data_IF_371354042111
#
_entry.id   IF_371354042111
#
_cell.length_a   1.000
_cell.length_b   1.000
_cell.length_c   1.000
_cell.angle_alpha   90.00
_cell.angle_beta   90.00
_cell.angle_gamma   90.00
#
_symmetry.space_group_name_H-M   'P 1'
#
loop_
_entity.id
_entity.type
_entity.pdbx_description
1 polymer ?
#
# COMPACT_ATOMS: atom_id res chain seq x y z
N UNK A 1 -15.43 19.71 -21.15
CA UNK A 1 -15.46 21.08 -19.81
C UNK A 1 -14.67 22.22 -19.93
N UNK A 2 -15.34 23.73 -19.46
CA UNK A 2 -14.61 24.36 -19.77
C UNK A 2 -13.45 24.63 -18.80
N UNK A 3 -12.09 25.36 -19.03
CA UNK A 3 -11.26 25.43 -19.12
C UNK A 3 -10.89 25.96 -17.43
N UNK A 4 -11.49 27.07 -17.65
CA UNK A 4 -11.88 28.05 -16.36
C UNK A 4 -13.26 28.19 -15.59
N UNK A 5 -13.55 27.84 -14.29
CA UNK A 5 -14.93 28.17 -13.08
C UNK A 5 -15.15 29.90 -13.67
N UNK A 6 -16.24 29.24 -13.71
CA UNK A 6 -17.52 30.78 -13.78
C UNK A 6 -18.08 30.85 -12.72
N UNK A 7 -19.01 31.86 -12.51
CA UNK A 7 -20.32 32.02 -11.05
C UNK A 7 -21.46 31.28 -12.31
N UNK A 8 -22.26 30.74 -11.35
CA UNK A 8 -23.21 29.98 -11.93
C UNK A 8 -22.43 28.34 -12.76
N UNK A 9 -21.20 28.14 -12.84
CA UNK A 9 -21.02 26.80 -13.24
C UNK A 9 -21.11 25.91 -12.01
N UNK A 10 -21.64 24.40 -12.81
CA UNK A 10 -21.74 23.13 -11.72
C UNK A 10 -20.50 22.40 -11.88
N UNK A 11 -19.97 22.53 -10.68
CA UNK A 11 -18.45 21.59 -10.43
C UNK A 11 -18.40 20.94 -9.72
N UNK A 12 -17.40 19.35 -9.69
CA UNK A 12 -17.60 18.90 -9.15
C UNK A 12 -15.60 18.81 -8.24
N UNK A 13 -15.84 19.10 -7.22
CA UNK A 13 -14.38 19.16 -6.47
C UNK A 13 -13.87 18.38 -5.85
N UNK A 14 -12.60 18.17 -5.53
CA UNK A 14 -11.80 16.48 -5.46
C UNK A 14 -10.76 17.00 -4.38
N UNK A 15 -10.90 16.65 -3.37
CA UNK A 15 -9.85 16.67 -2.62
C UNK A 15 -7.95 16.28 -3.13
N UNK A 16 -7.40 17.23 -3.45
CA UNK A 16 -6.24 17.01 -3.99
C UNK A 16 -5.13 16.01 -3.51
N UNK A 17 -5.06 15.28 -2.51
CA UNK A 17 -4.40 14.36 -2.41
C UNK A 17 -4.32 12.66 -2.87
N UNK A 18 -3.27 11.90 -2.86
CA UNK A 18 -4.01 10.43 -3.33
C UNK A 18 -4.75 10.00 -2.88
N UNK A 19 -5.58 9.61 -3.44
CA UNK A 19 -6.92 8.75 -3.19
C UNK A 19 -7.84 9.68 -2.17
N UNK A 20 -7.79 10.94 -2.91
CA UNK A 20 -8.85 11.69 -1.98
C UNK A 20 -10.34 11.97 -2.51
N UNK A 21 -11.36 12.32 -2.00
CA UNK A 21 -12.73 11.98 -2.61
C UNK A 21 -13.25 13.09 -2.78
N UNK A 22 -14.25 13.12 -3.78
CA UNK A 22 -15.61 14.34 -4.49
C UNK A 22 -15.78 14.32 -3.04
N UNK A 23 -16.16 16.21 -3.02
CA UNK A 23 -17.02 16.40 -1.70
C UNK A 23 -18.52 16.54 -2.10
N UNK A 24 -18.82 15.72 -1.32
CA UNK A 24 -20.70 14.69 -1.60
C UNK A 24 -21.40 15.50 -0.33
N UNK A 25 -22.74 15.15 -0.78
CA UNK A 25 -23.78 15.27 0.01
C UNK A 25 -25.47 15.01 0.01
N UNK A 26 -25.68 14.61 0.80
CA UNK A 26 -26.76 13.59 0.44
C UNK A 26 -28.17 14.36 1.54
N UNK A 27 -29.21 13.57 1.52
CA UNK A 27 -30.44 13.85 2.10
C UNK A 27 -30.30 13.52 3.60
N UNK A 28 -29.54 12.81 3.77
CA UNK A 28 -29.52 12.38 5.52
C UNK A 28 -28.61 13.41 6.03
N UNK A 29 -29.12 13.24 7.70
CA UNK A 29 -28.67 14.15 8.55
C UNK A 29 -27.96 14.00 9.24
N UNK A 30 -26.39 14.24 10.58
CA UNK A 30 -25.74 14.73 11.03
C UNK A 30 -27.27 13.67 12.40
N UNK A 31 -26.82 12.63 13.25
CA UNK A 31 -27.33 11.96 14.20
C UNK A 31 -27.17 13.13 15.43
N UNK A 32 -28.17 13.17 16.20
CA UNK A 32 -28.95 14.24 17.32
C UNK A 32 -27.56 14.47 18.42
N UNK A 33 -26.59 13.65 18.58
CA UNK A 33 -25.65 13.27 19.57
C UNK A 33 -24.39 13.67 18.93
N UNK A 34 -24.76 14.01 17.28
CA UNK A 34 -23.22 14.48 16.76
C UNK A 34 -23.76 15.58 16.28
N UNK A 35 -22.87 16.57 16.86
CA UNK A 35 -23.07 18.11 16.45
C UNK A 35 -24.35 18.61 15.78
N UNK A 36 -24.56 19.78 14.97
CA UNK A 36 -25.47 19.90 14.25
C UNK A 36 -26.38 19.33 13.81
N UNK A 37 -27.33 18.73 13.58
CA UNK A 37 -28.39 17.99 12.97
C UNK A 37 -29.01 18.40 11.88
N UNK A 38 -28.02 19.02 10.44
CA UNK A 38 -28.02 19.34 9.94
C UNK A 38 -27.81 18.15 8.32
N UNK A 39 -27.75 18.86 7.24
CA UNK A 39 -27.27 17.44 6.31
C UNK A 39 -25.49 17.53 6.39
N UNK A 40 -25.52 16.07 6.16
CA UNK A 40 -24.21 15.92 5.96
C UNK A 40 -23.35 15.87 4.84
N UNK A 41 -22.35 16.33 5.02
CA UNK A 41 -20.94 16.64 3.95
C UNK A 41 -20.15 15.68 4.19
N UNK A 42 -19.58 14.87 3.26
CA UNK A 42 -18.42 13.77 3.40
C UNK A 42 -17.78 13.72 2.02
N UNK A 43 -16.77 12.67 1.89
CA UNK A 43 -16.10 12.83 1.30
C UNK A 43 -16.07 11.35 0.32
N UNK A 44 -16.75 11.31 -1.06
CA UNK A 44 -17.09 9.92 -1.59
C UNK A 44 -16.38 10.26 -2.83
N UNK A 45 -15.67 8.58 -2.72
CA UNK A 45 -14.63 7.85 -3.87
C UNK A 45 -15.12 8.20 -5.46
N UNK A 46 -16.05 7.82 -5.61
CA UNK A 46 -16.74 7.54 -6.66
C UNK A 46 -17.92 8.77 -7.50
N UNK A 47 -17.99 8.76 -8.68
CA UNK A 47 -18.69 9.73 -9.61
C UNK A 47 -19.78 10.06 -9.36
N UNK A 48 -21.35 10.51 -9.06
CA UNK A 48 -22.35 10.76 -8.03
C UNK A 48 -22.68 11.97 -8.78
N UNK A 49 -24.44 12.25 -8.92
CA UNK A 49 -24.70 13.51 -8.76
C UNK A 49 -24.84 14.05 -8.10
N UNK A 50 -24.64 13.52 -6.56
CA UNK A 50 -24.66 14.36 -5.60
C UNK A 50 -22.90 14.76 -5.02
N UNK A 51 -22.62 14.83 -6.27
CA UNK A 51 -21.06 15.57 -5.89
C UNK A 51 -21.04 16.98 -6.61
N UNK A 52 -22.21 17.30 -7.21
CA UNK A 52 -22.29 18.45 -7.74
C UNK A 52 -22.74 19.94 -6.83
N UNK A 53 -21.61 20.95 -7.31
CA UNK A 53 -22.00 21.99 -6.84
C UNK A 53 -22.09 23.10 -7.59
N UNK A 54 -23.06 24.20 -7.38
CA UNK A 54 -22.72 25.33 -8.45
C UNK A 54 -22.31 26.36 -7.29
N UNK A 55 -21.27 27.06 -8.04
CA UNK A 55 -20.51 28.29 -7.42
C UNK A 55 -21.63 29.62 -7.73
N UNK A 56 -21.37 30.26 -6.53
CA UNK A 56 -22.58 31.25 -6.70
C UNK A 56 -21.93 32.38 -5.81
N UNK A 57 -21.81 33.54 -6.45
CA UNK A 57 -21.75 34.95 -5.55
C UNK A 57 -22.03 34.59 -4.12
N UNK A 58 -20.96 35.42 -2.75
CA UNK A 58 -21.60 35.63 -1.97
C UNK A 58 -22.80 36.50 -1.21
N UNK A 59 -22.69 38.20 -2.22
CA UNK A 59 -23.69 39.09 -2.30
C UNK A 59 -24.81 39.14 -2.75
N UNK A 60 -24.89 38.24 -3.78
CA UNK A 60 -25.93 38.14 -4.93
C UNK A 60 -27.17 36.91 -5.12
N UNK A 61 -28.36 36.99 -5.00
CA UNK A 61 -29.12 35.91 -4.98
C UNK A 61 -29.83 35.65 -6.31
N UNK A 62 -29.42 36.82 -7.45
CA UNK A 62 -29.54 36.49 -8.74
C UNK A 62 -29.06 35.13 -9.05
N UNK A 63 -29.86 34.11 -10.20
CA UNK A 63 -29.44 33.31 -11.04
C UNK A 63 -28.95 33.69 -12.09
N UNK A 64 -27.19 33.74 -11.81
CA UNK A 64 -26.23 34.24 -12.78
C UNK A 64 -25.72 33.38 -13.76
N UNK A 65 -26.56 31.97 -14.18
CA UNK A 65 -26.81 30.91 -14.91
C UNK A 65 -27.75 31.12 -16.31
N UNK A 66 -28.39 32.44 -16.13
CA UNK A 66 -29.68 33.10 -16.75
C UNK A 66 -28.59 33.61 -18.17
N UNK A 67 -29.43 33.46 -19.61
CA UNK A 67 -28.62 33.58 -20.45
C UNK A 67 -28.31 35.31 -21.08
N UNK A 68 -28.99 36.09 -19.81
CA UNK A 68 -28.92 37.84 -20.12
C UNK A 68 -27.94 38.36 -19.44
N UNK A 69 -26.67 36.90 -18.72
CA UNK A 69 -25.89 37.76 -17.26
C UNK A 69 -24.37 37.13 -18.16
N UNK A 70 -23.65 38.56 -17.97
CA UNK A 70 -22.23 38.35 -18.23
C UNK A 70 -21.46 36.93 -17.98
N UNK A 71 -20.55 36.46 -18.66
CA UNK A 71 -19.67 35.46 -18.10
C UNK A 71 -18.60 36.09 -17.18
N UNK A 72 -19.02 35.97 -15.43
CA UNK A 72 -17.83 36.22 -14.92
C UNK A 72 -17.49 34.78 -14.10
N UNK A 73 -15.92 34.98 -14.82
CA UNK A 73 -14.79 34.17 -13.77
C UNK A 73 -14.73 34.24 -12.41
N UNK A 74 -14.33 32.91 -11.94
CA UNK A 74 -13.81 32.90 -9.93
C UNK A 74 -12.95 32.75 -10.05
N UNK A 75 -12.30 33.92 -9.59
CA UNK A 75 -11.04 34.18 -9.30
C UNK A 75 -10.63 34.19 -7.80
N UNK A 76 -9.11 33.83 -7.74
CA UNK A 76 -7.97 33.91 -6.37
C UNK A 76 -8.66 35.38 -5.56
N UNK A 77 -8.77 34.62 -4.52
CA UNK A 77 -9.39 35.71 -3.44
C UNK A 77 -10.95 36.06 -3.00
N UNK A 78 -11.70 35.45 -4.12
CA UNK A 78 -13.16 35.79 -4.15
C UNK A 78 -14.16 34.97 -3.12
N UNK A 79 -14.97 35.54 -2.38
CA UNK A 79 -15.90 34.81 -1.54
C UNK A 79 -17.03 34.26 -2.38
N UNK A 80 -17.66 33.02 -1.98
CA UNK A 80 -18.60 32.64 -2.50
C UNK A 80 -19.06 31.67 -1.82
N UNK A 81 -20.52 31.25 -2.00
CA UNK A 81 -21.27 30.33 -1.98
C UNK A 81 -21.34 28.94 -2.27
N UNK A 82 -21.39 27.33 -2.23
CA UNK A 82 -21.22 26.51 -2.87
C UNK A 82 -22.52 26.02 -2.59
N UNK A 83 -23.60 25.91 -3.42
CA UNK A 83 -24.83 25.14 -3.56
C UNK A 83 -24.90 23.63 -3.82
N UNK A 84 -25.03 23.27 -3.17
CA UNK A 84 -25.22 21.44 -3.29
C UNK A 84 -26.64 21.14 -4.71
N UNK A 85 -26.08 20.92 -5.91
CA UNK A 85 -27.54 21.01 -7.13
C UNK A 85 -28.30 20.05 -6.49
N UNK A 86 -28.37 18.91 -6.06
CA UNK A 86 -29.70 18.20 -6.20
C UNK A 86 -30.54 18.83 -4.61
N UNK A 87 -29.47 18.79 -3.57
CA UNK A 87 -30.27 19.40 -2.45
C UNK A 87 -30.69 21.07 -1.69
N UNK A 88 -29.98 21.48 -3.22
CA UNK A 88 -30.65 23.22 -3.16
C UNK A 88 -30.04 23.81 -2.10
N UNK A 89 -29.00 23.10 -0.68
CA UNK A 89 -28.40 23.76 0.06
C UNK A 89 -26.98 24.59 0.27
N UNK A 90 -26.41 24.80 0.76
CA UNK A 90 -25.29 25.55 0.79
C UNK A 90 -24.24 25.09 1.91
N UNK A 91 -23.05 24.54 1.04
CA UNK A 91 -21.70 24.14 2.26
C UNK A 91 -21.37 25.04 3.53
N UNK A 92 -21.54 24.82 4.07
CA UNK A 92 -21.41 25.52 5.68
C UNK A 92 -20.73 25.20 6.90
N UNK A 93 -20.22 26.09 7.75
CA UNK A 93 -19.43 25.40 8.37
C UNK A 93 -19.63 26.59 10.15
N UNK A 94 -19.51 25.80 10.67
CA UNK A 94 -19.55 26.62 12.65
C UNK A 94 -18.92 26.22 13.76
N UNK A 95 -18.97 26.65 14.60
CA UNK A 95 -17.76 26.03 15.66
C UNK A 95 -17.96 24.76 16.20
N UNK A 96 -19.23 24.15 15.93
CA UNK A 96 -19.34 22.80 16.71
C UNK A 96 -18.06 21.97 16.34
N UNK A 97 -17.73 20.86 16.88
CA UNK A 97 -17.02 20.11 16.83
C UNK A 97 -16.99 18.59 15.79
N UNK A 98 -15.92 18.63 15.09
CA UNK A 98 -16.47 17.28 13.53
C UNK A 98 -16.27 16.18 14.66
N UNK A 99 -17.41 15.42 13.69
CA UNK A 99 -18.04 13.77 14.05
C UNK A 99 -17.00 13.07 14.61
N UNK A 100 -15.97 12.88 14.26
CA UNK A 100 -14.58 11.94 14.29
C UNK A 100 -13.51 12.65 14.91
N UNK A 101 -12.60 13.68 13.98
CA UNK A 101 -11.83 14.78 14.62
C UNK A 101 -12.10 16.04 15.27
N UNK A 102 -11.88 15.73 16.83
CA UNK A 102 -12.01 16.26 17.58
C UNK A 102 -11.46 18.06 17.95
N UNK A 103 -10.86 18.29 17.08
CA UNK A 103 -9.44 19.47 17.11
C UNK A 103 -10.14 19.90 15.85
N UNK A 104 -10.71 19.83 15.06
CA UNK A 104 -11.50 20.64 13.51
C UNK A 104 -13.20 20.87 14.18
N UNK A 105 -13.30 21.62 13.41
CA UNK A 105 -15.07 22.35 12.84
C UNK A 105 -16.24 21.34 12.20
N UNK A 106 -17.31 21.19 12.40
CA UNK A 106 -18.42 20.55 11.65
C UNK A 106 -18.49 21.36 10.34
N UNK A 107 -18.38 20.59 9.23
CA UNK A 107 -19.12 21.39 7.82
C UNK A 107 -20.59 20.37 7.70
N UNK A 108 -21.53 21.01 6.94
CA UNK A 108 -22.62 20.80 7.37
C UNK A 108 -23.32 21.15 5.39
N UNK A 109 -24.70 20.56 5.49
CA UNK A 109 -25.05 21.18 4.62
C UNK A 109 -26.41 22.74 4.83
N UNK A 110 -26.42 23.84 4.84
CA UNK A 110 -27.57 23.98 5.87
C UNK A 110 -27.85 25.71 4.59
N UNK A 111 -29.41 25.83 5.08
CA UNK A 111 -30.51 26.72 4.46
C UNK A 111 -31.09 25.73 3.30
N UNK A 112 -31.80 26.57 2.59
CA UNK A 112 -32.74 25.99 1.45
C UNK A 112 -32.84 26.80 0.22
N UNK A 113 -33.16 26.35 -0.66
CA UNK A 113 -32.80 27.11 -2.26
C UNK A 113 -31.55 28.31 -2.36
N UNK A 114 -30.72 27.43 -1.95
CA UNK A 114 -29.67 28.62 -1.69
C UNK A 114 -29.20 29.95 -1.22
N UNK A 115 -30.41 29.88 -0.24
CA UNK A 115 -30.54 30.60 1.06
C UNK A 115 -29.93 30.24 2.23
N UNK A 116 -29.22 30.96 3.03
CA UNK A 116 -28.74 30.56 4.02
C UNK A 116 -28.46 31.80 4.61
N UNK A 117 -26.63 31.61 5.50
CA UNK A 117 -26.54 32.74 6.69
C UNK A 117 -25.36 33.26 6.05
N UNK A 118 -23.83 33.98 7.13
CA UNK A 118 -23.06 34.09 6.65
C UNK A 118 -21.89 33.12 6.79
N UNK A 119 -22.20 31.83 7.29
CA UNK A 119 -21.38 30.82 7.64
C UNK A 119 -21.77 30.11 6.61
N UNK A 120 -22.12 30.27 5.42
CA UNK A 120 -22.30 29.85 4.01
C UNK A 120 -21.05 30.06 2.88
N UNK A 121 -20.28 31.43 3.30
CA UNK A 121 -19.40 31.51 2.81
C UNK A 121 -18.06 31.74 2.78
N UNK A 122 -17.25 31.24 1.61
CA UNK A 122 -16.00 30.29 1.63
C UNK A 122 -14.96 31.36 0.62
N UNK A 123 -14.28 31.89 1.30
CA UNK A 123 -12.84 32.45 0.73
C UNK A 123 -12.22 31.48 -0.23
N UNK A 124 -12.22 31.69 -1.23
CA UNK A 124 -10.95 30.84 -2.45
C UNK A 124 -9.87 31.31 -2.61
N UNK A 125 -8.63 30.41 -2.19
CA UNK A 125 -7.51 30.61 -2.43
C UNK A 125 -6.36 29.85 -2.87
N UNK A 126 -6.33 30.70 -4.00
CA UNK A 126 -5.22 29.48 -4.77
C UNK A 126 -3.73 29.58 -4.72
N UNK A 127 -3.07 28.07 -4.12
CA UNK A 127 -1.77 28.30 -4.03
C UNK A 127 -0.49 28.68 -4.96
N UNK A 128 0.00 29.42 -4.19
CA UNK A 128 1.55 30.00 -4.96
C UNK A 128 0.93 31.00 -6.42
N UNK A 129 -0.29 31.59 -6.06
CA UNK A 129 -0.80 32.27 -7.69
C UNK A 129 -1.05 33.66 -7.18
N UNK A 130 -0.80 34.68 -7.68
CA UNK A 130 -1.67 36.07 -7.50
C UNK A 130 -2.92 36.33 -7.64
N UNK A 131 -3.59 37.43 -6.49
CA UNK A 131 -4.83 37.84 -6.62
C UNK A 131 -5.17 37.92 -8.04
N UNK A 132 -6.43 38.13 -8.35
CA UNK A 132 -6.99 37.20 -9.67
C UNK A 132 -6.64 36.64 -10.73
N UNK A 133 -6.04 35.68 -10.22
CA UNK A 133 -5.58 34.19 -11.14
C UNK A 133 -7.02 33.94 -11.53
N UNK A 134 -7.33 33.53 -12.59
CA UNK A 134 -9.04 32.17 -12.69
C UNK A 134 -8.46 31.21 -11.84
N UNK A 135 -9.78 30.28 -11.66
CA UNK A 135 -9.83 28.99 -11.34
C UNK A 135 -9.56 28.12 -12.47
N UNK A 136 -8.77 27.33 -12.62
CA UNK A 136 -8.64 26.02 -14.10
C UNK A 136 -9.10 25.23 -13.85
N UNK A 137 -9.84 24.45 -14.13
CA UNK A 137 -9.96 22.90 -14.14
C UNK A 137 -9.18 22.19 -13.61
N UNK A 138 -8.51 20.93 -13.03
CA UNK A 138 -8.02 19.83 -13.27
C UNK A 138 -6.57 20.66 -12.54
N UNK A 139 -6.40 22.13 -13.24
CA UNK A 139 -4.35 22.04 -12.81
C UNK A 139 -4.56 23.13 -11.53
N UNK A 140 -5.98 23.67 -11.48
CA UNK A 140 -5.62 24.94 -10.12
C UNK A 140 -5.53 23.86 -8.98
N UNK A 141 -4.89 24.12 -7.74
CA UNK A 141 -4.57 23.51 -6.30
C UNK A 141 -5.23 24.77 -5.43
N UNK A 142 -6.29 24.97 -5.11
CA UNK A 142 -6.81 25.94 -3.77
C UNK A 142 -7.03 24.99 -2.79
N UNK A 143 -7.48 26.26 -1.80
CA UNK A 143 -8.02 26.00 -0.57
C UNK A 143 -9.19 26.64 -0.28
N UNK A 144 -10.19 26.37 0.00
CA UNK A 144 -11.40 27.16 0.41
C UNK A 144 -11.53 26.82 2.25
N UNK A 145 -11.31 28.48 2.76
CA UNK A 145 -11.30 28.90 3.59
C UNK A 145 -12.62 29.55 3.94
N UNK A 146 -12.85 29.24 5.35
CA UNK A 146 -14.52 29.44 5.90
C UNK A 146 -14.24 31.05 6.00
N UNK A 147 -15.48 31.88 5.46
CA UNK A 147 -14.75 33.36 5.95
C UNK A 147 -14.96 34.00 7.47
N UNK A 148 -16.04 33.35 8.26
CA UNK A 148 -16.13 33.91 9.66
C UNK A 148 -15.35 32.86 10.55
N UNK A 149 -14.76 31.67 10.68
CA UNK A 149 -13.99 30.87 11.68
C UNK A 149 -12.59 31.28 11.07
N UNK A 150 -12.10 31.01 9.55
CA UNK A 150 -11.07 31.03 9.16
C UNK A 150 -10.00 29.93 8.88
N UNK A 151 -11.09 28.82 9.41
CA UNK A 151 -10.73 27.31 8.98
C UNK A 151 -10.32 27.17 7.67
N UNK A 152 -9.49 26.03 7.10
CA UNK A 152 -9.82 25.35 5.93
C UNK A 152 -10.87 24.20 5.61
N UNK A 153 -11.67 24.02 4.46
CA UNK A 153 -12.16 22.93 4.19
C UNK A 153 -11.32 21.63 4.09
N UNK A 154 -11.38 20.76 4.67
CA UNK A 154 -10.84 19.60 4.82
C UNK A 154 -10.86 18.20 4.57
N UNK A 155 -10.22 16.96 4.03
CA UNK A 155 -10.64 16.15 3.82
C UNK A 155 -9.69 14.94 4.22
N UNK A 156 -9.85 14.25 4.89
CA UNK A 156 -8.43 12.85 5.12
C UNK A 156 -9.09 11.63 4.86
N UNK A 157 -8.25 10.08 5.61
CA UNK A 157 -8.74 9.10 5.32
C UNK A 157 -9.81 8.49 6.66
N UNK A 158 -9.77 9.11 7.07
CA UNK A 158 -11.08 8.99 8.65
C UNK A 158 -12.06 8.56 7.93
N UNK A 159 -12.63 7.36 8.39
CA UNK A 159 -14.15 7.26 7.30
C UNK A 159 -15.27 8.05 9.08
N UNK A 160 -16.17 7.87 8.18
CA UNK A 160 -17.83 7.69 9.35
C UNK A 160 -18.02 6.59 9.06
N UNK A 161 -18.89 6.38 11.03
CA UNK A 161 -19.25 5.44 11.08
C UNK A 161 -20.41 4.78 10.29
N UNK A 162 -21.53 3.72 10.58
CA UNK A 162 -22.40 3.24 9.35
C UNK A 162 -23.75 4.19 9.24
N UNK A 163 -23.67 5.58 9.99
CA UNK A 163 -24.44 6.45 10.19
C UNK A 163 -24.15 7.73 8.62
N UNK A 164 -22.99 7.20 8.18
CA UNK A 164 -22.56 8.24 7.15
C UNK A 164 -22.22 7.34 5.83
N UNK A 165 -22.83 6.17 6.09
CA UNK A 165 -22.25 5.21 5.21
C UNK A 165 -20.36 4.83 4.44
N UNK A 166 -20.05 4.44 5.94
CA UNK A 166 -18.23 4.50 6.02
C UNK A 166 -17.87 5.36 4.79
N UNK A 167 -18.28 6.50 4.25
CA UNK A 167 -18.05 7.35 3.49
C UNK A 167 -16.47 8.56 4.56
N UNK A 168 -15.55 9.10 4.12
CA UNK A 168 -14.51 9.82 4.47
C UNK A 168 -15.49 11.30 4.92
N UNK A 169 -14.50 11.53 6.29
CA UNK A 169 -15.13 12.53 6.87
C UNK A 169 -14.76 14.00 6.15
N UNK A 170 -15.47 15.08 6.29
CA UNK A 170 -14.95 16.38 5.72
C UNK A 170 -15.38 17.17 6.82
N UNK A 171 -14.23 17.83 6.95
CA UNK A 171 -14.15 19.08 8.13
C UNK A 171 -13.56 20.14 7.88
N UNK A 172 -13.68 21.71 8.66
CA UNK A 172 -13.16 23.14 8.31
C UNK A 172 -12.21 22.72 9.66
N UNK A 173 -10.61 22.68 8.76
CA UNK A 173 -9.42 22.68 9.89
C UNK A 173 -8.83 24.22 10.34
N UNK A 174 -8.55 24.22 11.64
CA UNK A 174 -8.29 25.74 11.96
C UNK A 174 -6.66 25.38 11.11
N UNK A 175 -6.00 24.50 11.01
CA UNK A 175 -4.40 24.94 10.37
C UNK A 175 -4.61 24.69 8.77
N UNK A 176 -4.62 25.91 8.64
CA UNK A 176 -3.99 26.68 7.23
C UNK A 176 -2.97 25.83 6.33
N UNK A 177 -2.11 25.40 7.03
CA UNK A 177 -0.92 24.90 6.39
C UNK A 177 -0.87 23.24 6.12
N UNK A 178 -2.04 22.54 6.49
CA UNK A 178 -1.84 21.30 6.22
C UNK A 178 -2.32 21.04 4.39
N UNK A 179 -1.77 20.00 4.29
CA UNK A 179 -1.85 19.94 2.72
C UNK A 179 -2.85 18.53 2.24
N UNK A 180 -3.68 18.13 2.94
CA UNK A 180 -4.92 18.11 2.74
C UNK A 180 -6.04 19.04 2.89
N UNK A 181 -6.00 20.31 3.23
CA UNK A 181 -6.97 21.25 3.01
C UNK A 181 -6.70 21.77 1.11
N UNK A 182 -6.31 20.74 0.38
CA UNK A 182 -6.23 21.35 -0.88
C UNK A 182 -7.12 20.53 -1.75
N UNK A 183 -7.77 20.97 -2.43
CA UNK A 183 -8.58 20.76 -3.44
C UNK A 183 -8.54 21.30 -4.80
N UNK A 184 -9.06 20.81 -5.91
CA UNK A 184 -9.11 21.00 -7.33
C UNK A 184 -10.22 20.71 -7.81
N UNK A 185 -10.97 21.83 -8.72
CA UNK A 185 -11.91 21.12 -9.82
C UNK A 185 -11.82 20.25 -10.85
N UNK A 186 -12.55 19.22 -10.67
CA UNK A 186 -12.04 17.96 -11.89
C UNK A 186 -13.08 18.14 -12.58
N UNK A 187 -14.18 18.35 -12.19
CA UNK A 187 -15.32 18.48 -13.59
C UNK A 187 -16.02 20.02 -13.73
N UNK A 188 -16.10 20.78 -14.52
CA UNK A 188 -16.74 21.60 -14.82
C UNK A 188 -18.09 21.67 -16.11
N UNK A 189 -19.18 22.19 -15.79
CA UNK A 189 -20.00 22.29 -16.76
C UNK A 189 -20.90 23.88 -16.54
N UNK A 190 -20.74 24.29 -17.73
CA UNK A 190 -20.95 25.93 -17.54
C UNK A 190 -21.34 26.15 -19.51
N UNK A 191 -22.59 25.97 -19.63
CA UNK A 191 -22.69 25.84 -21.31
C UNK A 191 -22.30 27.55 -22.20
N UNK A 192 -21.87 28.60 -21.29
CA UNK A 192 -21.46 29.63 -21.81
C UNK A 192 -20.10 29.55 -21.98
N UNK A 193 -19.61 28.70 -21.60
CA UNK A 193 -17.62 28.50 -22.18
C UNK A 193 -17.29 27.41 -22.89
N UNK A 194 -16.52 27.76 -23.51
CA UNK A 194 -16.14 26.81 -24.87
C UNK A 194 -15.30 25.35 -23.79
N UNK A 195 -15.19 24.03 -24.29
CA UNK A 195 -14.64 23.16 -23.92
C UNK A 195 -13.83 23.21 -24.61
N UNK A 196 -12.26 22.57 -23.30
CA UNK A 196 -11.18 22.30 -23.95
C UNK A 196 -11.02 20.80 -24.42
N UNK A 197 -10.21 20.18 -24.79
CA UNK A 197 -9.87 18.90 -25.03
C UNK A 197 -9.01 18.47 -23.93
N UNK A 198 -9.17 17.04 -23.19
CA UNK A 198 -8.19 16.38 -22.05
C UNK A 198 -7.43 16.32 -22.56
N UNK A 199 -6.51 16.15 -23.99
CA UNK A 199 -5.19 16.31 -23.74
C UNK A 199 -4.42 17.49 -22.95
N UNK A 200 -5.23 18.64 -23.11
CA UNK A 200 -4.54 19.76 -22.49
C UNK A 200 -3.83 19.47 -20.60
N UNK A 201 -4.71 18.28 -20.47
CA UNK A 201 -4.41 17.97 -18.60
C UNK A 201 -3.42 16.86 -18.70
N UNK A 202 -3.27 16.22 -19.43
CA UNK A 202 -2.52 15.05 -19.78
C UNK A 202 -0.98 15.11 -18.79
N UNK A 203 -0.69 14.77 -17.72
CA UNK A 203 0.81 14.45 -17.11
C UNK A 203 1.69 14.15 -17.78
N UNK A 204 2.85 14.86 -18.03
CA UNK A 204 4.17 14.16 -18.41
C UNK A 204 4.61 13.18 -18.14
N UNK A 205 5.39 12.08 -19.12
CA UNK A 205 5.84 10.86 -18.51
C UNK A 205 6.50 10.47 -17.27
N UNK A 206 7.12 11.34 -16.66
CA UNK A 206 8.11 11.57 -15.13
C UNK A 206 7.00 11.68 -14.33
N UNK A 207 6.07 12.87 -14.32
CA UNK A 207 5.22 12.79 -13.26
C UNK A 207 4.33 12.24 -13.13
N UNK A 208 3.70 11.18 -14.47
CA UNK A 208 3.41 9.98 -14.41
C UNK A 208 3.82 8.74 -13.12
N UNK A 209 5.05 8.79 -14.09
CA UNK A 209 6.18 7.83 -13.62
C UNK A 209 6.39 8.00 -11.85
N UNK A 210 6.52 9.16 -11.13
CA UNK A 210 6.48 9.43 -9.73
C UNK A 210 5.48 9.24 -9.49
N UNK A 211 4.37 9.79 -9.54
CA UNK A 211 3.13 9.38 -9.24
C UNK A 211 2.97 8.11 -8.88
N UNK A 212 2.63 7.05 -10.12
CA UNK A 212 2.70 5.81 -9.89
C UNK A 212 3.31 5.30 -8.88
N UNK A 213 4.73 5.36 -8.75
CA UNK A 213 5.22 4.80 -7.89
C UNK A 213 4.79 5.29 -6.08
N UNK A 214 4.84 6.97 -6.29
CA UNK A 214 4.33 7.55 -4.90
C UNK A 214 3.05 6.46 -4.74
N UNK A 215 1.90 6.26 -5.67
CA UNK A 215 0.70 5.37 -5.02
C UNK A 215 1.06 3.79 -4.96
N UNK A 216 2.04 2.90 -5.45
CA UNK A 216 2.55 2.11 -5.63
C UNK A 216 3.14 1.53 -3.82
N UNK A 217 4.21 2.70 -3.37
CA UNK A 217 4.36 2.74 -1.73
C UNK A 217 3.98 3.25 -1.02
N UNK A 218 2.47 4.01 -1.50
CA UNK A 218 1.32 3.87 -0.73
C UNK A 218 0.63 2.88 -0.19
N UNK A 219 0.20 1.88 -1.70
CA UNK A 219 -0.59 0.96 -1.19
C UNK A 219 0.06 -0.06 -0.80
N UNK A 220 1.31 -0.21 -1.12
CA UNK A 220 1.98 -1.46 -0.45
C UNK A 220 2.55 -1.23 1.13
N UNK A 221 2.50 -0.16 1.95
CA UNK A 221 2.41 0.53 3.22
C UNK A 221 1.27 0.28 3.86
N UNK A 222 -0.16 0.27 2.79
CA UNK A 222 -1.18 0.59 3.72
C UNK A 222 -1.67 -1.54 3.60
N UNK A 223 -1.34 -2.23 2.71
CA UNK A 223 -1.39 -3.56 2.89
C UNK A 223 -0.88 -4.44 4.45
N UNK A 224 -1.74 -3.60 5.29
CA UNK A 224 -1.77 -4.08 6.97
C UNK A 224 -2.77 -5.40 6.88
N UNK A 225 -2.52 -6.44 7.66
CA UNK A 225 -2.98 -7.72 8.63
C UNK A 225 -4.36 -7.11 8.33
N UNK A 226 -5.84 -7.33 7.94
CA UNK A 226 -6.85 -7.39 8.56
C UNK A 226 -7.18 -8.25 10.09
N UNK A 227 -7.82 -8.33 11.14
CA UNK A 227 -8.33 -8.78 11.85
C UNK A 227 -8.87 -10.48 11.73
N UNK A 228 -7.94 -10.88 12.55
CA UNK A 228 -8.01 -12.61 11.74
C UNK A 228 -7.66 -12.80 11.20
N UNK A 229 -7.04 -12.24 10.19
CA UNK A 229 -5.86 -13.29 9.26
C UNK A 229 -4.64 -13.86 9.52
N UNK A 230 -4.63 -14.69 8.91
CA UNK A 230 -3.74 -15.59 9.63
C UNK A 230 -2.37 -15.37 8.46
N UNK A 231 -1.07 -14.73 8.80
CA UNK A 231 -0.38 -13.90 7.99
C UNK A 231 1.06 -14.48 8.48
N UNK A 232 1.71 -15.19 7.76
CA UNK A 232 3.30 -16.03 8.46
C UNK A 232 4.57 -14.58 8.66
N UNK A 233 5.23 -15.11 9.45
CA UNK A 233 6.37 -14.28 9.88
C UNK A 233 7.38 -14.54 9.62
N UNK A 234 8.55 -13.58 9.42
CA UNK A 234 10.10 -13.75 8.58
C UNK A 234 10.59 -14.98 9.37
N UNK A 235 10.79 -15.18 11.07
CA UNK A 235 11.29 -15.89 11.11
C UNK A 235 11.15 -17.72 11.20
N UNK A 236 9.50 -17.26 11.36
CA UNK A 236 8.89 -18.70 11.03
C UNK A 236 9.23 -19.28 9.48
N UNK A 237 9.86 -18.79 8.42
CA UNK A 237 10.21 -19.20 7.15
C UNK A 237 11.08 -20.00 6.89
N UNK A 238 12.78 -19.94 7.82
CA UNK A 238 13.76 -21.00 7.27
C UNK A 238 13.12 -21.78 8.22
N UNK A 239 12.78 -22.14 9.32
CA UNK A 239 12.19 -23.42 9.79
C UNK A 239 11.38 -24.49 9.08
N UNK A 240 10.54 -23.41 8.19
CA UNK A 240 9.24 -24.23 7.93
C UNK A 240 8.43 -24.30 9.10
N UNK A 241 7.99 -23.84 9.80
CA UNK A 241 6.85 -23.58 10.94
C UNK A 241 5.87 -24.16 10.42
N UNK A 242 5.62 -23.19 9.35
CA UNK A 242 4.03 -23.59 8.85
C UNK A 242 3.87 -22.52 7.50
N UNK A 243 2.98 -23.56 6.59
CA UNK A 243 2.86 -23.15 5.04
C UNK A 243 1.59 -22.40 5.22
N UNK A 244 1.23 -22.15 4.04
CA UNK A 244 -0.15 -21.39 3.28
C UNK A 244 -1.33 -22.35 2.52
N UNK A 245 -2.18 -22.08 2.68
CA UNK A 245 -3.09 -22.63 1.80
C UNK A 245 -3.72 -22.30 0.39
N UNK A 246 -3.63 -23.04 -0.48
CA UNK A 246 -4.13 -22.41 -1.55
C UNK A 246 -5.39 -23.38 -2.44
N UNK A 247 -6.25 -23.22 -1.78
CA UNK A 247 -7.82 -23.90 -1.72
C UNK A 247 -8.24 -23.52 -3.18
N UNK A 248 -8.32 -24.98 -3.57
CA UNK A 248 -9.07 -25.41 -5.10
C UNK A 248 -10.47 -26.16 -4.43
N UNK A 249 -11.36 -26.00 -5.53
CA UNK A 249 -13.13 -26.72 -4.69
C UNK A 249 -12.54 -28.35 -4.41
N UNK A 250 -12.09 -28.97 -5.18
CA UNK A 250 -11.77 -30.49 -5.38
C UNK A 250 -10.36 -30.48 -4.95
N UNK A 251 -9.80 -29.87 -4.98
CA UNK A 251 -8.03 -30.29 -4.50
C UNK A 251 -7.43 -29.30 -4.06
N UNK A 252 -6.61 -29.56 -2.78
CA UNK A 252 -5.86 -28.82 -1.55
C UNK A 252 -4.87 -29.13 -1.87
N UNK A 253 -4.32 -27.76 -2.12
CA UNK A 253 -2.84 -27.25 -2.26
C UNK A 253 -2.11 -26.77 -0.98
N UNK A 254 -1.33 -27.15 -0.65
CA UNK A 254 -0.56 -26.49 0.83
C UNK A 254 1.18 -26.50 0.53
N UNK A 255 1.29 -24.98 0.54
CA UNK A 255 2.31 -24.85 0.12
C UNK A 255 3.55 -24.96 1.26
N UNK A 256 4.21 -25.79 1.06
CA UNK A 256 5.37 -26.36 2.37
C UNK A 256 7.05 -26.30 1.80
N UNK A 257 7.80 -25.70 2.19
CA UNK A 257 8.72 -26.19 1.63
C UNK A 257 9.19 -27.54 1.75
N UNK A 258 10.03 -28.11 1.54
CA UNK A 258 10.53 -29.45 1.35
C UNK A 258 11.44 -29.49 2.46
N UNK A 259 10.97 -30.31 3.46
CA UNK A 259 11.55 -29.90 5.23
C UNK A 259 13.13 -30.11 5.03
N UNK A 260 13.69 -31.71 4.17
CA UNK A 260 14.56 -31.95 4.39
C UNK A 260 15.60 -31.06 3.69
N UNK A 261 15.02 -29.79 2.31
CA UNK A 261 15.67 -29.08 1.70
C UNK A 261 15.69 -28.26 2.55
N UNK A 262 14.73 -27.40 2.97
CA UNK A 262 14.63 -26.51 4.49
C UNK A 262 15.86 -26.52 5.61
N UNK A 263 15.62 -27.66 6.43
CA UNK A 263 16.59 -27.43 7.44
C UNK A 263 17.86 -28.15 6.71
N UNK A 264 17.92 -29.01 6.00
CA UNK A 264 19.83 -29.04 5.52
C UNK A 264 20.37 -27.80 5.01
N UNK A 265 19.64 -26.86 4.29
CA UNK A 265 20.15 -25.58 4.23
C UNK A 265 20.22 -24.58 5.46
N UNK A 266 19.08 -24.85 6.74
CA UNK A 266 19.32 -24.22 7.53
C UNK A 266 20.82 -24.51 8.52
N UNK A 267 20.75 -26.12 8.10
CA UNK A 267 22.21 -26.42 9.21
C UNK A 267 23.67 -26.25 8.35
N UNK A 268 23.15 -25.91 6.99
CA UNK A 268 24.62 -26.27 6.71
C UNK A 268 25.21 -24.20 6.27
N UNK A 269 24.15 -23.46 6.78
CA UNK A 269 24.44 -22.17 6.49
C UNK A 269 25.18 -22.16 8.25
N UNK A 270 24.87 -22.94 9.31
CA UNK A 270 25.06 -22.64 10.81
C UNK A 270 26.56 -23.27 10.48
N UNK A 271 27.00 -24.27 9.51
CA UNK A 271 28.34 -24.75 9.13
C UNK A 271 29.07 -23.32 8.35
N UNK A 272 28.90 -23.35 7.75
CA UNK A 272 29.33 -21.65 6.93
C UNK A 272 29.73 -20.59 8.20
N UNK A 273 28.70 -20.30 9.00
CA UNK A 273 29.35 -19.91 10.48
C UNK A 273 30.56 -20.49 11.22
N UNK A 274 30.06 -21.66 11.32
CA UNK A 274 31.38 -22.30 12.05
C UNK A 274 32.51 -22.05 11.18
N UNK A 275 32.78 -22.45 10.34
CA UNK A 275 33.88 -22.69 9.48
C UNK A 275 34.43 -21.30 9.08
N UNK A 276 33.87 -19.98 9.10
CA UNK A 276 34.20 -18.88 8.78
C UNK A 276 35.04 -18.14 10.50
N UNK A 277 34.53 -18.70 11.45
CA UNK A 277 34.85 -18.47 12.60
C UNK A 277 36.53 -19.23 12.86
N UNK A 278 36.46 -20.17 12.55
CA UNK A 278 37.52 -21.31 12.38
C UNK A 278 38.52 -20.56 12.02
N UNK A 279 38.41 -20.40 10.22
CA UNK A 279 39.08 -20.09 9.81
C UNK A 279 39.70 -18.69 9.94
N UNK A 280 38.59 -18.05 10.71
CA UNK A 280 39.50 -16.02 11.52
C UNK A 280 40.18 -16.66 12.33
N UNK A 281 40.06 -17.42 13.22
CA UNK A 281 40.48 -17.51 14.65
C UNK A 281 42.48 -18.64 14.43
N UNK A 282 42.12 -19.34 13.00
CA UNK A 282 43.19 -19.94 12.45
C UNK A 282 44.60 -18.94 12.08
N UNK A 283 43.64 -18.28 11.46
CA UNK A 283 44.37 -16.78 10.46
C UNK A 283 45.01 -15.89 11.77
N UNK A 284 44.25 -15.97 12.58
CA UNK A 284 44.86 -14.87 13.79
C UNK A 284 45.53 -15.39 14.62
N UNK A 285 45.94 -16.62 14.85
CA UNK A 285 46.87 -17.75 15.30
C UNK A 285 48.07 -18.06 14.87
N UNK A 286 48.08 -17.36 13.45
CA UNK A 286 49.22 -17.81 12.67
C UNK A 286 49.43 -19.06 12.15
N UNK A 287 48.65 -20.27 12.93
CA UNK A 287 49.18 -21.55 12.05
C UNK A 287 49.14 -21.82 10.68
N UNK A 288 49.97 -22.39 10.25
CA UNK A 288 50.43 -22.79 8.54
C UNK A 288 49.53 -24.40 8.47
N UNK A 289 48.62 -23.46 7.78
CA UNK A 289 48.08 -24.36 6.73
C UNK A 289 48.93 -24.35 5.65
N UNK A 290 48.86 -25.95 4.88
CA UNK A 290 48.95 -25.62 3.61
C UNK A 290 48.71 -25.15 2.18
N UNK A 291 49.20 -24.36 1.70
CA UNK A 291 48.63 -23.32 0.87
C UNK A 291 47.52 -23.97 -0.13
N UNK A 292 47.44 -25.28 0.03
CA UNK A 292 46.48 -25.80 -1.43
C UNK A 292 45.11 -25.06 -0.60
N UNK A 293 45.08 -25.73 0.47
CA UNK A 293 44.09 -25.23 1.81
C UNK A 293 43.71 -23.91 1.76
N UNK A 294 44.74 -23.26 1.93
CA UNK A 294 44.07 -22.10 2.43
C UNK A 294 43.88 -21.21 1.09
N UNK A 295 44.36 -22.01 -0.63
CA UNK A 295 43.77 -20.96 -1.32
C UNK A 295 41.94 -21.83 -1.50
N UNK A 296 41.99 -22.80 -1.55
CA UNK A 296 40.82 -23.73 -1.32
C UNK A 296 39.78 -22.70 0.13
N UNK A 297 39.79 -22.69 1.02
CA UNK A 297 39.45 -21.92 1.96
C UNK A 297 38.81 -20.42 1.45
N UNK A 298 39.42 -20.02 0.92
CA UNK A 298 39.48 -18.30 0.59
C UNK A 298 38.63 -18.38 -0.28
N UNK A 299 38.77 -19.41 -1.47
CA UNK A 299 37.67 -19.29 -2.76
C UNK A 299 36.31 -19.59 -1.87
N UNK A 300 36.20 -20.35 -0.88
CA UNK A 300 34.75 -21.18 -0.67
C UNK A 300 34.39 -19.97 0.49
N UNK A 301 35.03 -19.19 1.15
CA UNK A 301 34.58 -18.31 1.93
C UNK A 301 34.46 -17.22 1.02
N UNK A 302 35.28 -16.98 0.18
CA UNK A 302 34.60 -15.66 -0.81
C UNK A 302 33.51 -15.74 -1.54
N UNK A 303 32.30 -17.07 -1.99
CA UNK A 303 31.87 -17.26 -3.04
C UNK A 303 30.42 -17.66 -1.61
N UNK A 304 30.83 -18.04 -0.76
CA UNK A 304 29.85 -17.97 0.53
C UNK A 304 29.86 -16.83 1.11
N UNK A 305 30.33 -15.92 1.36
CA UNK A 305 30.24 -14.71 1.70
C UNK A 305 28.97 -13.88 0.51
N UNK A 306 29.20 -13.86 -0.78
CA UNK A 306 28.33 -13.22 -1.90
C UNK A 306 27.01 -14.23 -1.75
N UNK A 307 26.68 -15.39 -1.61
CA UNK A 307 25.81 -16.20 -1.55
C UNK A 307 24.94 -15.90 -0.12
N UNK A 308 25.38 -15.30 0.79
CA UNK A 308 25.26 -15.35 2.06
C UNK A 308 24.86 -13.68 1.93
N UNK A 309 25.29 -12.39 1.81
CA UNK A 309 24.86 -11.25 1.37
C UNK A 309 23.64 -11.28 0.96
N UNK A 310 23.88 -12.44 -0.70
CA UNK A 310 22.58 -12.77 -1.43
C UNK A 310 21.28 -12.83 -0.45
N UNK A 311 21.37 -13.91 0.25
CA UNK A 311 20.39 -14.63 1.26
C UNK A 311 19.78 -13.16 2.29
N UNK A 312 20.83 -12.71 2.99
CA UNK A 312 20.11 -11.63 3.87
C UNK A 312 19.83 -10.41 3.17
N UNK A 313 20.21 -10.27 2.33
CA UNK A 313 19.15 -8.65 1.48
C UNK A 313 18.26 -9.30 1.15
N UNK A 314 18.00 -10.66 0.64
CA UNK A 314 16.29 -11.01 0.32
C UNK A 314 15.58 -11.56 1.57
N UNK A 315 16.58 -11.71 2.94
CA UNK A 315 15.56 -11.80 4.06
C UNK A 315 15.38 -11.10 4.81
N UNK A 316 16.14 -10.18 5.42
CA UNK A 316 16.46 -9.03 6.70
C UNK A 316 15.82 -7.80 6.23
N UNK A 317 15.28 -7.38 5.17
CA UNK A 317 14.42 -6.49 4.95
C UNK A 317 13.17 -6.64 5.73
N UNK A 318 12.40 -7.75 5.78
CA UNK A 318 10.76 -8.43 6.02
C UNK A 318 10.85 -8.19 7.67
N UNK A 319 11.90 -8.23 7.93
CA UNK A 319 11.45 -8.02 10.01
C UNK A 319 11.39 -6.79 9.75
N UNK A 320 11.76 -5.43 8.90
CA UNK A 320 11.73 -4.22 9.11
C UNK A 320 10.00 -3.46 8.34
N UNK A 321 9.63 -4.38 8.04
CA UNK A 321 8.34 -4.19 7.47
C UNK A 321 6.89 -4.76 7.96
N UNK A 322 6.35 -3.22 7.98
CA UNK A 322 4.73 -3.58 8.82
C UNK A 322 3.68 -3.94 8.22
N UNK A 323 4.21 -4.63 6.54
CA UNK A 323 2.81 -5.09 5.81
C UNK A 323 2.71 -6.74 6.02
N UNK A 324 1.30 -7.07 5.56
CA UNK A 324 1.20 -8.57 5.18
C UNK A 324 2.29 -9.13 4.62
N UNK A 325 2.95 -10.21 5.27
CA UNK A 325 4.13 -11.26 4.40
C UNK A 325 3.83 -12.73 4.72
N UNK A 326 3.54 -13.06 3.40
CA UNK A 326 3.53 -14.66 3.32
C UNK A 326 4.71 -15.62 3.00
N UNK A 327 5.08 -16.84 3.15
CA UNK A 327 5.39 -18.12 3.28
C UNK A 327 6.56 -17.79 2.07
N UNK A 328 6.09 -17.66 0.69
CA UNK A 328 6.55 -17.18 -0.47
C UNK A 328 7.34 -16.23 -0.79
N UNK A 329 7.75 -15.04 0.45
CA UNK A 329 8.88 -14.10 -0.04
C UNK A 329 9.85 -14.62 0.73
N UNK A 330 9.98 -15.75 1.29
CA UNK A 330 11.22 -16.10 1.67
C UNK A 330 12.23 -17.00 -0.12
N UNK A 331 11.29 -17.27 -0.97
CA UNK A 331 11.79 -18.09 -2.30
C UNK A 331 13.44 -17.62 -2.51
N UNK A 332 13.36 -16.42 -2.68
CA UNK A 332 14.59 -15.60 -2.90
C UNK A 332 15.80 -16.03 -2.12
N UNK A 333 15.68 -15.72 -0.89
CA UNK A 333 16.53 -16.07 0.42
C UNK A 333 17.09 -17.31 -0.19
N UNK A 334 16.00 -18.55 -0.18
CA UNK A 334 16.28 -19.92 -0.11
C UNK A 334 17.20 -20.56 -1.44
N UNK A 335 16.67 -19.52 -2.22
CA UNK A 335 17.67 -19.41 -3.90
C UNK A 335 19.19 -19.69 -3.29
N UNK A 336 19.76 -18.40 -2.63
CA UNK A 336 20.81 -18.39 -2.45
C UNK A 336 21.09 -19.17 -1.36
N UNK A 337 20.31 -19.41 -0.41
CA UNK A 337 21.21 -20.54 1.33
C UNK A 337 21.08 -21.75 0.30
N UNK A 338 20.59 -22.27 -0.41
CA UNK A 338 20.71 -23.27 -1.42
C UNK A 338 22.08 -23.61 -2.11
N UNK A 339 22.14 -22.28 -3.18
CA UNK A 339 23.44 -22.42 -3.29
C UNK A 339 24.72 -22.65 -2.52
N UNK A 340 24.74 -21.68 -1.59
CA UNK A 340 25.72 -21.73 -0.26
C UNK A 340 25.37 -23.19 -0.22
N UNK A 341 24.87 -24.05 0.16
CA UNK A 341 24.84 -25.07 0.82
C UNK A 341 25.33 -26.00 0.00
N UNK A 342 25.39 -26.29 -1.41
CA UNK A 342 25.95 -26.53 -2.73
C UNK A 342 27.69 -25.99 -2.27
N UNK A 343 27.77 -24.97 -2.30
CA UNK A 343 29.27 -24.51 -2.23
C UNK A 343 30.03 -25.24 -0.38
N UNK A 344 29.52 -25.23 0.45
CA UNK A 344 30.13 -25.64 1.48
C UNK A 344 30.03 -27.57 1.36
N UNK A 345 28.82 -28.21 0.79
CA UNK A 345 29.16 -29.58 0.08
C UNK A 345 30.31 -29.63 -0.37
N UNK A 346 30.69 -29.01 -1.60
CA UNK A 346 31.42 -29.21 -2.07
C UNK A 346 33.14 -28.73 -1.82
N UNK A 347 33.44 -28.26 -0.72
CA UNK A 347 34.10 -27.92 0.03
C UNK A 347 34.46 -28.70 0.70
N UNK A 348 33.56 -29.10 1.51
CA UNK A 348 33.39 -30.44 2.83
C UNK A 348 34.05 -31.69 2.25
N UNK A 349 33.52 -32.22 0.71
CA UNK A 349 34.27 -32.86 -0.13
C UNK A 349 35.56 -32.79 -0.66
N UNK A 350 36.20 -31.59 -0.70
CA UNK A 350 37.23 -31.58 -1.35
C UNK A 350 38.36 -31.73 -0.51
N UNK A 351 38.17 -30.85 0.78
CA UNK A 351 38.79 -31.04 2.34
C UNK A 351 38.70 -32.69 2.81
N UNK A 352 37.76 -33.26 2.68
CA UNK A 352 37.74 -34.93 3.05
C UNK A 352 38.90 -35.90 1.94
N UNK A 353 38.95 -35.16 0.46
CA UNK A 353 39.89 -35.67 -0.80
C UNK A 353 41.23 -35.32 -0.43
N UNK A 354 42.06 -34.41 0.22
CA UNK A 354 42.97 -34.16 1.13
C UNK A 354 43.43 -35.22 1.74
N UNK A 355 42.46 -36.08 2.77
CA UNK A 355 42.96 -37.33 3.33
C UNK A 355 42.84 -38.34 3.37
N UNK A 356 42.19 -38.51 2.20
CA UNK A 356 41.89 -39.77 1.45
C UNK A 356 42.73 -40.28 0.49
N UNK A 357 43.33 -41.62 -0.05
CA UNK A 357 43.25 -42.13 -1.07
C UNK A 357 42.83 -41.60 -2.58
N UNK A 358 43.36 -41.35 -3.62
CA UNK A 358 42.54 -40.78 -4.57
C UNK A 358 41.07 -41.54 -5.27
N UNK A 359 41.24 -43.08 -4.89
CA UNK A 359 40.38 -44.33 -5.19
C UNK A 359 39.49 -43.99 -4.29
N UNK A 360 39.53 -43.97 -2.86
CA UNK A 360 38.54 -44.11 -2.23
C UNK A 360 37.91 -42.44 -1.93
N UNK A 361 38.36 -41.47 -2.13
CA UNK A 361 38.04 -39.79 -2.17
C UNK A 361 37.31 -40.06 -3.50
N UNK A 362 37.20 -40.43 -4.75
CA UNK A 362 36.41 -40.07 -5.37
C UNK A 362 35.22 -41.69 -5.46
N UNK A 363 35.19 -42.25 -4.53
CA UNK A 363 33.87 -43.23 -4.20
C UNK A 363 32.99 -42.85 -3.56
N UNK A 364 33.41 -42.16 -2.28
CA UNK A 364 32.80 -41.77 -1.64
C UNK A 364 32.21 -39.81 -1.77
N UNK A 365 32.97 -39.02 -2.79
CA UNK A 365 32.24 -38.17 -3.84
C UNK A 365 30.80 -38.49 -4.17
N UNK A 366 31.04 -39.84 -5.15
CA UNK A 366 29.66 -39.95 -6.18
C UNK A 366 28.91 -40.47 -5.21
N UNK A 367 29.00 -41.57 -4.14
CA UNK A 367 27.88 -42.27 -3.03
C UNK A 367 27.17 -40.59 -2.20
N UNK A 368 28.19 -39.51 -2.01
CA UNK A 368 27.58 -38.60 -1.26
C UNK A 368 26.87 -37.70 -2.05
N UNK A 369 26.97 -37.31 -3.43
CA UNK A 369 26.42 -36.91 -4.48
C UNK A 369 24.98 -37.42 -4.55
N UNK A 370 25.17 -39.08 -4.94
CA UNK A 370 24.13 -39.51 -5.48
C UNK A 370 23.05 -39.84 -4.05
N UNK A 371 23.43 -40.11 -2.97
CA UNK A 371 22.51 -40.33 -1.85
C UNK A 371 21.92 -38.76 -1.63
N UNK A 372 22.39 -37.66 -1.81
CA UNK A 372 21.43 -36.09 -2.00
C UNK A 372 20.91 -36.68 -2.87
N UNK A 373 21.22 -36.67 -4.12
CA UNK A 373 20.45 -36.65 -5.11
C UNK A 373 19.04 -37.74 -4.50
N UNK A 374 19.27 -38.45 -4.64
CA UNK A 374 18.39 -39.52 -4.10
C UNK A 374 17.24 -39.09 -2.58
N UNK A 375 17.86 -38.96 -1.55
CA UNK A 375 17.29 -38.14 -0.70
C UNK A 375 16.27 -36.83 -1.10
N UNK A 376 16.79 -36.08 -2.08
CA UNK A 376 15.78 -34.56 -2.86
C UNK A 376 14.63 -35.31 -3.38
N UNK A 377 15.33 -36.24 -4.46
CA UNK A 377 14.19 -37.20 -5.45
C UNK A 377 13.33 -37.86 -4.21
N UNK A 378 13.64 -38.11 -3.71
CA UNK A 378 12.55 -39.30 -2.44
C UNK A 378 11.71 -38.46 -1.64
N UNK A 379 12.04 -37.20 -0.97
CA UNK A 379 11.73 -36.26 -0.24
C UNK A 379 10.69 -35.47 -1.36
N UNK A 380 10.48 -35.14 -2.37
CA UNK A 380 9.89 -34.52 -3.24
C UNK A 380 8.59 -35.34 -3.77
N UNK A 381 8.98 -36.55 -3.97
CA UNK A 381 7.68 -37.81 -4.15
C UNK A 381 7.01 -37.66 -2.66
N UNK A 382 7.66 -38.03 -1.66
CA UNK A 382 6.49 -38.08 -0.39
C UNK A 382 5.79 -36.68 0.25
N UNK A 383 6.34 -35.55 -0.35
CA UNK A 383 5.71 -34.52 -0.21
C UNK A 383 5.11 -33.69 -1.58
N UNK A 384 5.05 -34.52 -2.83
CA UNK A 384 4.51 -34.47 -4.32
C UNK A 384 3.03 -34.04 -3.55
N UNK A 385 2.62 -34.82 -3.06
CA UNK A 385 0.67 -34.42 -2.87
C UNK A 385 0.64 -33.17 -2.58
N UNK A 386 1.52 -32.21 -1.48
CA UNK A 386 0.90 -31.13 -1.03
C UNK A 386 1.23 -30.17 -2.14
N UNK A 387 1.94 -29.95 -3.23
CA UNK A 387 1.98 -29.35 -4.16
C UNK A 387 0.77 -29.70 -5.82
N UNK A 388 0.97 -30.56 -6.18
CA UNK A 388 0.07 -31.76 -6.89
C UNK A 388 -1.30 -31.45 -6.87
N UNK A 389 -1.86 -31.32 -5.49
CA UNK A 389 -2.62 -31.86 -5.15
C UNK A 389 -3.48 -32.46 -4.07
N UNK A 390 -3.90 -32.29 -3.06
CA UNK A 390 -4.56 -33.39 -1.91
C UNK A 390 -5.94 -33.71 -2.28
N UNK A 391 -6.83 -34.88 -2.69
CA UNK A 391 -8.00 -35.29 -2.86
C UNK A 391 -8.41 -35.05 -0.85
N UNK A 392 -9.88 -35.09 -0.73
CA UNK A 392 -10.64 -34.81 0.99
C UNK A 392 -11.03 -36.40 1.10
N UNK A 393 -10.18 -37.34 0.27
CA UNK A 393 -10.74 -38.76 1.02
C UNK A 393 -10.14 -39.26 2.18
N UNK A 394 -10.78 -39.97 2.72
CA UNK A 394 -10.02 -40.86 3.98
C UNK A 394 -8.59 -41.33 3.99
N UNK A 395 -8.60 -41.60 2.98
CA UNK A 395 -7.44 -42.49 2.12
C UNK A 395 -6.18 -41.34 2.36
N UNK A 396 -6.64 -40.21 1.63
CA UNK A 396 -5.84 -39.29 1.48
C UNK A 396 -5.34 -38.52 3.17
N UNK A 397 -6.03 -38.53 3.94
CA UNK A 397 -6.26 -38.06 5.07
C UNK A 397 -5.18 -38.95 5.81
N UNK A 398 -5.36 -39.95 5.46
CA UNK A 398 -4.27 -41.03 6.15
C UNK A 398 -2.71 -41.03 5.82
N UNK A 399 -2.66 -40.91 4.79
CA UNK A 399 -1.39 -40.80 3.89
C UNK A 399 -0.80 -39.10 4.29
N UNK A 400 -1.62 -38.22 4.38
CA UNK A 400 -1.07 -36.96 4.85
C UNK A 400 -0.59 -36.79 6.01
N UNK A 401 -1.92 -37.33 6.84
CA UNK A 401 -0.92 -37.23 8.66
C UNK A 401 0.11 -38.40 8.51
N UNK A 402 0.85 -39.06 7.63
CA UNK A 402 2.14 -39.86 8.19
C UNK A 402 3.24 -38.71 7.97
N UNK A 403 2.89 -37.77 6.70
CA UNK A 403 3.75 -36.53 6.48
C UNK A 403 3.36 -35.35 7.03
N UNK A 404 3.13 -35.37 7.82
CA UNK A 404 2.66 -34.15 9.19
C UNK A 404 3.91 -34.58 9.98
N UNK A 405 5.19 -33.86 9.73
CA UNK A 405 6.17 -33.88 10.85
C UNK A 405 5.99 -33.01 11.95
N UNK A 406 5.84 -31.76 12.19
CA UNK A 406 5.23 -30.78 13.12
C UNK A 406 3.63 -30.33 13.12
N UNK A 407 3.45 -30.33 13.98
CA UNK A 407 2.02 -30.05 14.84
C UNK A 407 1.10 -28.73 13.86
N UNK A 408 2.01 -27.67 13.84
CA UNK A 408 2.00 -26.46 13.12
C UNK A 408 1.79 -26.69 11.44
N UNK A 409 2.20 -28.20 10.99
CA UNK A 409 1.56 -27.93 9.31
C UNK A 409 0.35 -28.50 9.68
N UNK A 410 -0.88 -27.95 8.59
CA UNK A 410 -2.33 -28.05 8.96
C UNK A 410 -2.73 -28.23 7.89
N UNK A 411 -2.31 -29.15 6.93
CA UNK A 411 -3.01 -29.42 5.78
C UNK A 411 -3.36 -30.81 5.65
#
# INVERSE_FOLDING_TARGET
MPRDAAYGAIVSLKNYRTGGGYLHSHWHLYPEDIGARQQQVTAYSHKDENNKWMIKKFDSEHDLSSNNTPVELVMNGDLIRLEHVVTRRNLHSHKEVAPITKRHQQVTCYGENGIGDANDVWKIEIIGEDRRTPISTVTSKFRLIHYLTGCALHSHSKQLPKWGYEQMEITCNPNLRDSNNFWNVEDNHFPKLPNVSFDFYAPSFLERFLESHAVMFQGNSGLKPKEGEITSRPWQWPINLRGQFFSGQQLRIYLLGNPIIWWGNLILLQIFFILKLVFSVLEQRGLQVSPLLKDLNNKTINASFWLFLGWALHYLPFFAMSRVLYFHHYFPALIFNSMLSAVIINYLMNVFHHFLPDSLAKLIQHLILGLTIACVVYSFILFSSLAYGMESSAASKSSTSRIKWLDSWEF
#
